data_IF_999150411849
#
_entry.id   IF_999150411849
#
_cell.length_a   1.000
_cell.length_b   1.000
_cell.length_c   1.000
_cell.angle_alpha   90.00
_cell.angle_beta   90.00
_cell.angle_gamma   90.00
#
_symmetry.space_group_name_H-M   'P 1'
#
loop_
_entity.id
_entity.type
_entity.pdbx_description
1 polymer ?
#
# COMPACT_ATOMS: atom_id res chain seq x y z
N UNK A 1 -9.45 -6.17 12.58
CA UNK A 1 -8.68 -5.66 11.48
C UNK A 1 -7.74 -6.67 10.69
N UNK A 2 -7.96 -6.43 9.95
CA UNK A 2 -6.22 -7.38 9.25
C UNK A 2 -5.74 -6.03 9.17
N UNK A 3 -3.90 -6.47 9.22
CA UNK A 3 -3.07 -5.54 9.64
C UNK A 3 -1.78 -5.67 8.31
N UNK A 4 -1.44 -5.20 8.14
CA UNK A 4 -0.20 -5.17 7.13
C UNK A 4 0.66 -6.40 7.98
N UNK A 5 1.21 -6.81 7.50
CA UNK A 5 2.17 -8.22 7.71
C UNK A 5 3.42 -7.40 8.85
N UNK A 6 3.04 -7.96 10.17
CA UNK A 6 4.40 -7.48 11.20
C UNK A 6 5.11 -8.26 11.93
N UNK A 7 6.61 -7.78 12.52
CA UNK A 7 7.20 -9.08 13.42
C UNK A 7 6.22 -8.75 14.69
N UNK A 8 6.45 -10.27 14.99
CA UNK A 8 5.86 -10.42 16.86
C UNK A 8 7.54 -10.71 17.56
N UNK A 9 7.68 -9.69 18.82
CA UNK A 9 9.20 -10.12 19.12
C UNK A 9 8.61 -10.65 20.78
N UNK A 10 9.13 -12.25 20.97
CA UNK A 10 8.78 -12.33 21.90
C UNK A 10 10.19 -12.38 23.24
N UNK A 11 10.06 -11.72 24.06
CA UNK A 11 11.59 -11.40 25.02
C UNK A 11 11.91 -12.50 25.91
N UNK A 12 12.70 -12.97 26.09
CA UNK A 12 13.26 -14.05 26.78
C UNK A 12 13.99 -15.43 26.01
N UNK A 13 14.62 -16.11 27.01
CA UNK A 13 15.59 -16.77 25.66
C UNK A 13 14.80 -17.69 24.86
N UNK A 14 15.71 -18.12 23.70
CA UNK A 14 15.17 -19.09 22.62
C UNK A 14 16.55 -19.96 22.40
N UNK A 15 15.58 -21.25 22.24
CA UNK A 15 16.96 -22.43 21.38
C UNK A 15 16.23 -23.25 20.85
N UNK A 16 16.80 -23.87 19.70
CA UNK A 16 16.35 -24.75 19.07
C UNK A 16 15.32 -25.74 19.60
N UNK A 17 15.39 -26.29 20.97
CA UNK A 17 14.59 -27.28 21.72
C UNK A 17 13.17 -26.62 21.67
N UNK A 18 13.43 -25.12 22.22
CA UNK A 18 12.14 -24.53 22.42
C UNK A 18 11.36 -24.26 21.09
N UNK A 19 12.46 -23.55 20.08
CA UNK A 19 11.89 -23.87 19.01
C UNK A 19 10.82 -24.40 18.65
N UNK A 20 11.32 -25.73 18.42
CA UNK A 20 11.19 -27.00 18.10
C UNK A 20 9.64 -27.48 18.64
N UNK A 21 9.63 -27.49 19.83
CA UNK A 21 8.46 -27.90 21.35
C UNK A 21 7.40 -26.91 20.85
N UNK A 22 7.86 -25.43 20.65
CA UNK A 22 6.64 -24.42 20.93
C UNK A 22 6.23 -23.90 19.80
N UNK A 23 7.06 -23.68 18.86
CA UNK A 23 6.48 -23.22 17.39
C UNK A 23 6.64 -24.62 16.22
N UNK A 24 7.67 -25.59 16.21
CA UNK A 24 7.81 -26.47 14.85
C UNK A 24 6.22 -27.12 14.90
N UNK A 25 6.24 -27.88 15.96
CA UNK A 25 5.59 -28.77 16.31
C UNK A 25 4.15 -28.47 16.27
N UNK A 26 3.49 -27.76 17.25
CA UNK A 26 2.36 -27.17 16.92
C UNK A 26 1.96 -25.97 15.67
N UNK A 27 2.91 -25.91 15.02
CA UNK A 27 2.35 -25.73 13.12
C UNK A 27 1.93 -27.01 12.72
N UNK A 28 3.33 -27.87 12.80
CA UNK A 28 2.74 -29.32 11.69
C UNK A 28 1.68 -30.14 12.15
N UNK A 29 0.95 -30.09 13.82
CA UNK A 29 0.17 -30.60 14.18
C UNK A 29 -0.87 -29.91 13.59
N UNK A 30 -1.18 -28.72 13.87
CA UNK A 30 -2.08 -27.51 13.06
C UNK A 30 -2.15 -27.66 11.06
N UNK A 31 -1.33 -27.36 10.91
CA UNK A 31 -1.27 -27.01 9.43
C UNK A 31 -0.09 -27.48 8.57
N UNK A 32 0.35 -28.89 9.08
CA UNK A 32 1.69 -29.41 8.16
C UNK A 32 3.00 -28.91 7.98
N UNK A 33 3.37 -28.23 9.15
CA UNK A 33 4.62 -27.18 8.92
C UNK A 33 5.65 -28.28 8.83
N UNK A 34 6.48 -27.99 7.98
CA UNK A 34 7.89 -27.95 7.69
C UNK A 34 9.09 -27.38 8.19
N UNK A 35 9.59 -27.71 9.27
CA UNK A 35 10.61 -26.46 9.62
C UNK A 35 11.90 -27.08 8.81
N UNK A 36 12.17 -26.12 8.58
CA UNK A 36 13.71 -26.08 7.65
C UNK A 36 14.83 -24.97 8.08
N UNK A 37 15.70 -25.00 7.54
CA UNK A 37 16.79 -23.97 7.20
C UNK A 37 16.28 -22.99 6.09
N UNK A 38 16.64 -21.36 6.86
CA UNK A 38 16.14 -20.87 6.07
C UNK A 38 16.71 -20.27 4.40
N UNK A 39 16.43 -19.80 3.44
CA UNK A 39 17.07 -19.63 2.04
C UNK A 39 18.42 -18.69 2.41
N UNK A 40 18.29 -17.49 3.05
CA UNK A 40 19.40 -16.84 3.22
C UNK A 40 19.91 -17.25 4.44
N UNK A 41 20.74 -16.82 5.02
CA UNK A 41 21.71 -16.67 6.22
C UNK A 41 21.12 -15.92 6.95
N UNK A 42 20.91 -15.68 7.92
CA UNK A 42 20.47 -15.14 9.20
C UNK A 42 21.24 -14.01 9.51
N UNK A 43 21.01 -12.93 10.63
CA UNK A 43 21.76 -12.01 10.61
C UNK A 43 22.46 -12.57 11.61
N UNK A 44 24.39 -12.32 11.81
CA UNK A 44 24.81 -12.24 12.82
C UNK A 44 24.19 -12.59 13.94
N UNK A 45 24.57 -13.51 14.91
CA UNK A 45 24.69 -13.92 16.42
C UNK A 45 23.22 -14.18 16.40
N UNK A 46 22.08 -14.67 15.01
CA UNK A 46 21.07 -14.65 15.21
C UNK A 46 21.46 -16.18 14.64
N UNK A 47 20.34 -17.16 15.48
CA UNK A 47 19.79 -18.38 14.66
C UNK A 47 18.33 -18.55 14.38
N UNK A 48 17.73 -18.76 13.28
CA UNK A 48 16.72 -18.82 12.69
C UNK A 48 16.59 -20.31 11.88
N UNK A 49 15.29 -19.84 12.07
CA UNK A 49 13.97 -21.34 11.01
C UNK A 49 13.03 -20.81 10.04
N UNK A 50 13.02 -21.27 9.23
CA UNK A 50 11.67 -21.21 8.14
C UNK A 50 10.97 -22.38 8.06
N UNK A 51 9.28 -22.18 8.32
CA UNK A 51 8.33 -23.14 8.30
C UNK A 51 7.14 -23.12 7.31
N UNK A 52 7.42 -24.32 6.38
CA UNK A 52 6.58 -24.21 5.63
C UNK A 52 5.38 -25.08 5.30
N UNK A 53 4.20 -24.20 5.17
CA UNK A 53 2.72 -25.24 5.23
C UNK A 53 2.30 -25.89 4.85
N UNK A 54 1.40 -27.03 4.62
CA UNK A 54 0.73 -27.91 3.26
C UNK A 54 -0.21 -26.63 2.75
N UNK A 55 -0.44 -25.64 3.28
CA UNK A 55 -1.37 -24.54 2.41
C UNK A 55 -0.99 -23.67 1.87
N UNK A 56 0.35 -23.45 1.73
CA UNK A 56 1.66 -22.74 1.21
C UNK A 56 2.44 -21.61 1.92
N UNK A 57 1.32 -21.47 2.50
CA UNK A 57 2.19 -20.21 3.76
C UNK A 57 3.28 -20.89 4.72
N UNK A 58 4.07 -19.33 5.05
CA UNK A 58 5.05 -19.93 5.54
C UNK A 58 5.48 -18.89 6.73
N UNK A 59 6.26 -19.37 7.11
CA UNK A 59 7.09 -18.52 8.80
C UNK A 59 8.53 -17.91 9.16
N UNK A 60 9.34 -17.33 9.26
CA UNK A 60 10.33 -17.27 9.54
C UNK A 60 10.10 -16.76 11.42
N UNK A 61 11.36 -17.65 11.59
CA UNK A 61 11.88 -17.16 13.12
C UNK A 61 12.58 -17.01 13.14
N UNK A 62 13.56 -15.76 13.61
CA UNK A 62 15.09 -15.75 14.11
C UNK A 62 15.31 -15.52 15.64
N UNK A 63 15.95 -15.95 16.40
CA UNK A 63 16.32 -15.61 18.06
C UNK A 63 17.81 -15.38 18.32
N UNK A 64 18.15 -14.69 19.14
CA UNK A 64 19.81 -14.42 20.01
C UNK A 64 19.63 -14.58 21.00
N UNK A 65 20.10 -14.48 21.88
CA UNK A 65 20.47 -14.38 23.39
C UNK A 65 21.20 -12.55 23.70
N UNK A 66 21.28 -11.81 22.70
CA UNK A 66 21.68 -10.62 22.79
C UNK A 66 21.54 -9.50 22.03
N UNK A 67 19.86 -8.97 22.20
CA UNK A 67 19.96 -8.06 21.27
C UNK A 67 19.88 -6.56 22.07
N UNK A 68 21.25 -6.42 21.51
CA UNK A 68 21.85 -4.67 21.30
C UNK A 68 21.11 -3.62 20.78
N UNK A 69 20.43 -3.97 19.79
CA UNK A 69 19.80 -2.60 19.07
C UNK A 69 18.39 -2.74 19.21
N UNK A 70 17.10 -2.82 19.90
CA UNK A 70 16.28 -3.43 19.93
C UNK A 70 15.12 -2.37 19.48
N UNK A 71 14.01 -2.50 19.05
CA UNK A 71 12.80 -1.11 18.58
C UNK A 71 12.77 -0.49 19.94
N UNK A 72 11.93 0.35 19.21
CA UNK A 72 11.76 1.70 20.38
C UNK A 72 10.78 1.90 21.66
N UNK A 73 11.47 1.82 22.82
CA UNK A 73 10.66 1.53 24.15
C UNK A 73 10.44 -0.27 24.26
N UNK A 74 11.62 -0.71 23.82
CA UNK A 74 11.51 -2.30 23.81
C UNK A 74 13.35 -2.68 24.97
N UNK A 75 13.11 -3.36 26.06
CA UNK A 75 14.49 -4.00 26.31
C UNK A 75 15.03 -4.82 25.84
N UNK A 76 16.44 -4.92 25.86
CA UNK A 76 17.93 -5.58 25.04
C UNK A 76 17.47 -6.81 25.52
N UNK A 77 18.53 -7.37 25.17
CA UNK A 77 19.01 -9.32 25.53
C UNK A 77 18.28 -9.97 25.03
N UNK A 78 18.50 -11.55 25.95
CA UNK A 78 17.76 -12.52 24.74
C UNK A 78 16.66 -12.33 23.77
N UNK A 79 16.18 -12.81 22.44
CA UNK A 79 14.54 -12.25 22.32
C UNK A 79 14.55 -13.46 20.77
N UNK A 80 13.18 -13.65 20.58
CA UNK A 80 13.11 -13.93 19.24
C UNK A 80 12.19 -12.97 18.60
N UNK A 81 12.07 -12.97 17.20
CA UNK A 81 11.42 -12.23 16.11
C UNK A 81 10.39 -13.11 15.30
N UNK A 82 9.52 -12.97 15.07
CA UNK A 82 8.54 -14.16 14.45
C UNK A 82 7.56 -13.29 13.30
N UNK A 83 7.79 -13.63 11.89
CA UNK A 83 6.77 -13.03 10.79
C UNK A 83 6.30 -14.05 10.17
N UNK A 84 5.28 -13.86 9.63
CA UNK A 84 5.00 -15.26 8.74
C UNK A 84 3.10 -14.74 8.10
N UNK A 85 2.90 -15.48 7.06
CA UNK A 85 1.59 -15.23 6.34
C UNK A 85 0.57 -16.72 7.17
N UNK A 86 0.74 -16.65 7.97
CA UNK A 86 0.28 -18.19 8.43
C UNK A 86 -0.65 -17.77 9.86
N UNK A 87 -1.05 -18.69 10.55
CA UNK A 87 -1.60 -18.61 11.74
C UNK A 87 -0.35 -18.84 13.12
N UNK A 88 -0.82 -17.56 13.79
CA UNK A 88 0.77 -17.21 14.68
C UNK A 88 0.46 -18.39 16.08
N UNK A 89 1.70 -18.81 16.36
CA UNK A 89 1.66 -19.53 17.24
C UNK A 89 1.33 -19.13 18.62
N UNK A 90 0.24 -19.95 19.51
CA UNK A 90 -0.09 -19.66 20.91
C UNK A 90 0.59 -19.29 21.69
N UNK A 91 1.86 -19.65 21.48
CA UNK A 91 3.25 -18.90 22.89
C UNK A 91 3.44 -17.25 21.85
N UNK A 92 2.76 -17.39 21.19
CA UNK A 92 3.19 -15.73 20.54
C UNK A 92 2.36 -14.77 20.41
N UNK A 93 1.56 -15.03 20.95
CA UNK A 93 -0.05 -14.44 20.78
C UNK A 93 -0.02 -12.80 21.51
N UNK A 94 0.68 -13.22 23.03
CA UNK A 94 1.02 -11.56 23.52
C UNK A 94 2.23 -10.91 23.53
N UNK A 95 2.59 -10.93 22.10
CA UNK A 95 3.99 -10.49 21.88
C UNK A 95 3.67 -8.85 21.52
N UNK A 96 4.05 -7.87 21.47
CA UNK A 96 4.43 -6.91 21.09
C UNK A 96 4.40 -6.60 19.60
N UNK A 97 3.95 -6.08 18.55
CA UNK A 97 3.80 -6.14 17.09
C UNK A 97 5.03 -4.88 16.32
N UNK A 98 5.81 -5.14 15.63
CA UNK A 98 6.63 -3.99 14.93
C UNK A 98 6.57 -3.97 13.28
N UNK A 99 6.69 -2.98 12.72
CA UNK A 99 6.92 -3.31 11.35
C UNK A 99 7.93 -3.25 11.07
N UNK A 100 8.43 -3.39 9.92
CA UNK A 100 9.72 -3.29 8.74
C UNK A 100 10.86 -2.27 9.66
N UNK A 101 10.15 -1.24 9.78
CA UNK A 101 10.91 0.26 9.82
C UNK A 101 11.82 -0.02 11.52
N UNK A 102 10.60 -0.65 12.65
CA UNK A 102 10.81 -1.04 14.01
C UNK A 102 11.50 -1.64 14.05
N UNK A 103 11.61 -3.22 13.50
CA UNK A 103 12.62 -3.78 14.21
C UNK A 103 13.84 -4.06 13.75
N UNK A 104 15.09 -4.36 14.19
CA UNK A 104 16.01 -4.14 14.39
C UNK A 104 16.21 -4.43 12.36
N UNK A 105 16.83 -3.67 11.93
CA UNK A 105 17.78 -3.61 10.56
C UNK A 105 17.93 -4.84 10.09
N UNK A 106 18.62 -5.48 10.77
CA UNK A 106 19.62 -6.55 10.25
C UNK A 106 17.62 -7.69 10.07
N UNK A 107 17.20 -7.45 10.99
CA UNK A 107 16.32 -8.91 11.89
C UNK A 107 15.00 -8.46 10.18
N UNK A 108 15.23 -7.41 9.79
CA UNK A 108 13.86 -6.87 9.28
C UNK A 108 14.92 -6.79 7.52
N UNK A 109 15.88 -6.86 7.67
CA UNK A 109 16.46 -7.21 5.71
C UNK A 109 15.98 -8.74 5.50
N UNK A 110 16.85 -8.86 6.50
CA UNK A 110 16.54 -11.19 6.39
C UNK A 110 15.06 -11.47 5.94
N UNK A 111 14.35 -10.89 6.81
CA UNK A 111 12.86 -11.48 6.57
C UNK A 111 12.35 -11.02 5.53
N UNK A 112 12.52 -9.45 4.77
CA UNK A 112 12.04 -8.68 3.67
C UNK A 112 12.87 -9.81 2.54
N UNK A 113 14.11 -10.37 2.72
CA UNK A 113 14.88 -11.15 1.03
C UNK A 113 13.85 -12.53 1.33
N UNK A 114 13.68 -13.03 2.31
CA UNK A 114 12.98 -14.59 2.51
C UNK A 114 11.64 -14.09 2.05
N UNK A 115 11.28 -12.67 2.25
CA UNK A 115 9.40 -12.90 1.94
C UNK A 115 9.70 -12.27 0.48
N UNK A 116 10.41 -11.75 -0.38
CA UNK A 116 10.67 -11.39 -1.74
C UNK A 116 11.18 -12.63 -2.55
N UNK A 117 11.95 -13.40 -2.19
CA UNK A 117 12.47 -14.88 -2.60
C UNK A 117 11.13 -15.56 -2.87
N UNK A 118 10.05 -15.61 -1.70
CA UNK A 118 8.81 -16.42 -1.66
C UNK A 118 7.96 -16.09 -2.25
N UNK A 119 7.77 -14.73 -2.37
CA UNK A 119 6.55 -13.75 -3.33
C UNK A 119 7.18 -13.83 -4.89
N UNK A 120 8.05 -14.20 -5.04
CA UNK A 120 8.67 -14.72 -6.65
C UNK A 120 8.54 -16.37 -6.76
N UNK A 121 9.21 -17.10 -5.89
CA UNK A 121 8.91 -18.19 -5.94
C UNK A 121 6.98 -18.90 -6.54
N UNK A 122 5.81 -17.84 -5.60
CA UNK A 122 4.57 -18.14 -5.98
C UNK A 122 3.80 -16.98 -7.15
N UNK A 123 4.68 -16.05 -7.42
CA UNK A 123 4.51 -14.96 -8.53
C UNK A 123 5.45 -14.44 -9.13
N UNK A 124 6.41 -15.58 -9.75
CA UNK A 124 7.47 -15.00 -10.78
C UNK A 124 7.42 -14.00 -11.75
N UNK A 125 6.31 -13.80 -12.14
CA UNK A 125 5.54 -11.88 -13.25
C UNK A 125 6.69 -10.48 -12.11
N UNK A 126 6.19 -10.98 -10.47
CA UNK A 126 6.52 -9.76 -9.85
C UNK A 126 8.15 -9.51 -9.45
N UNK A 127 9.12 -10.18 -10.11
CA UNK A 127 10.04 -10.08 -10.40
C UNK A 127 10.85 -8.75 -11.54
N UNK A 128 9.72 -8.97 -12.41
CA UNK A 128 9.95 -7.77 -12.64
C UNK A 128 9.79 -6.13 -12.83
N UNK A 129 8.78 -6.18 -11.89
CA UNK A 129 8.53 -5.10 -10.70
C UNK A 129 9.28 -5.21 -9.54
N UNK A 130 10.44 -4.95 -8.95
CA UNK A 130 11.00 -4.76 -7.87
C UNK A 130 10.94 -3.77 -7.19
N UNK A 131 10.03 -2.50 -7.59
CA UNK A 131 9.72 -1.77 -6.66
C UNK A 131 8.73 -1.94 -5.93
N UNK A 132 7.34 -2.47 -6.71
CA UNK A 132 5.95 -2.94 -6.10
C UNK A 132 6.12 -3.94 -5.61
N UNK A 133 6.60 -4.73 -5.63
CA UNK A 133 7.44 -6.06 -4.89
C UNK A 133 7.74 -5.85 -3.66
N UNK A 134 8.74 -5.12 -3.43
CA UNK A 134 9.33 -4.62 -2.26
C UNK A 134 8.20 -3.28 -1.23
N UNK A 135 7.56 -2.90 -2.44
CA UNK A 135 6.58 -1.84 -1.55
C UNK A 135 5.34 -2.55 -0.96
N UNK A 136 4.56 -3.13 -1.80
CA UNK A 136 3.68 -3.91 -0.87
C UNK A 136 4.13 -5.42 -0.48
N UNK A 137 5.01 -5.90 -0.31
CA UNK A 137 5.81 -7.04 0.24
C UNK A 137 4.74 -6.99 1.77
N UNK A 138 4.32 -5.86 2.58
CA UNK A 138 3.67 -6.04 3.93
C UNK A 138 2.38 -6.76 3.95
N UNK A 139 1.50 -6.95 2.73
CA UNK A 139 0.40 -6.88 2.06
C UNK A 139 0.19 -7.88 1.17
N UNK A 140 0.96 -8.41 0.49
CA UNK A 140 1.76 -9.12 -0.76
C UNK A 140 1.94 -10.64 0.03
N UNK A 141 2.16 -10.44 1.60
CA UNK A 141 2.87 -11.60 2.33
C UNK A 141 1.73 -11.46 3.51
N UNK A 142 0.99 -10.91 3.76
CA UNK A 142 -0.28 -10.61 4.76
C UNK A 142 -0.90 -12.28 4.82
N UNK A 143 -1.38 -12.62 5.89
CA UNK A 143 -1.85 -13.68 5.95
C UNK A 143 -3.05 -13.32 4.98
N UNK A 144 -4.05 -12.75 5.30
CA UNK A 144 -5.65 -12.33 4.91
C UNK A 144 -5.80 -11.41 3.50
N UNK A 145 -4.45 -10.97 3.17
CA UNK A 145 -4.39 -9.56 1.79
C UNK A 145 -3.70 -10.51 1.07
N UNK A 146 -2.59 -11.39 0.78
CA UNK A 146 -1.98 -12.22 -0.14
C UNK A 146 -2.65 -12.22 -1.56
N UNK A 147 -3.56 -13.24 -1.24
CA UNK A 147 -4.93 -13.67 -2.39
C UNK A 147 -5.55 -12.38 -2.73
N UNK A 148 -5.63 -11.28 -2.05
CA UNK A 148 -6.84 -10.62 -2.46
C UNK A 148 -5.90 -9.12 -3.12
N UNK A 149 -4.60 -9.35 -2.81
CA UNK A 149 -3.89 -8.17 -3.34
C UNK A 149 -3.33 -8.66 -4.45
N UNK A 150 -2.49 -9.32 -4.93
CA UNK A 150 -1.93 -10.06 -5.37
C UNK A 150 -3.16 -10.27 -6.84
N UNK A 151 -4.18 -11.30 -6.61
CA UNK A 151 -5.03 -10.91 -7.58
C UNK A 151 -5.49 -9.48 -8.21
N UNK A 152 -5.41 -8.43 -7.58
CA UNK A 152 -5.75 -7.35 -7.58
C UNK A 152 -4.81 -6.62 -8.88
N UNK A 153 -3.65 -7.03 -8.77
CA UNK A 153 -2.48 -6.59 -10.02
C UNK A 153 -2.90 -7.95 -10.98
N UNK A 154 -2.65 -9.00 -10.85
CA UNK A 154 -2.70 -10.06 -11.74
C UNK A 154 -3.91 -9.93 -12.63
N UNK A 155 -5.17 -10.34 -11.89
CA UNK A 155 -6.31 -9.98 -12.70
C UNK A 155 -6.91 -8.93 -13.04
N UNK A 156 -6.41 -7.28 -12.97
CA UNK A 156 -7.32 -6.36 -12.52
C UNK A 156 -6.18 -5.18 -12.92
N UNK A 157 -5.21 -5.40 -13.21
CA UNK A 157 -4.43 -4.94 -13.96
C UNK A 157 -4.09 -3.32 -13.24
N UNK A 158 -4.41 -3.30 -11.67
CA UNK A 158 -3.85 -2.55 -10.70
C UNK A 158 -5.11 -1.50 -10.95
N UNK A 159 -6.52 -1.87 -11.30
CA UNK A 159 -7.52 -0.93 -11.37
C UNK A 159 -7.39 -0.33 -12.37
N UNK A 160 -7.02 -0.42 -13.46
CA UNK A 160 -6.98 0.05 -14.73
C UNK A 160 -7.81 -0.80 -15.38
N UNK A 161 -8.91 -0.53 -16.43
CA UNK A 161 -9.88 -1.48 -16.82
C UNK A 161 -10.04 -1.90 -18.23
N UNK A 162 -8.92 -1.30 -18.95
CA UNK A 162 -8.61 -1.43 -20.23
C UNK A 162 -6.97 -2.08 -20.11
N UNK A 163 -5.96 -2.02 -19.50
CA UNK A 163 -4.77 -2.52 -19.34
C UNK A 163 -4.83 -3.68 -19.07
N UNK A 164 -3.64 -4.43 -19.82
CA UNK A 164 -2.99 -5.22 -19.31
C UNK A 164 -2.37 -5.27 -18.12
N UNK A 165 -2.22 -6.45 -17.36
CA UNK A 165 -1.19 -6.33 -15.96
C UNK A 165 -0.13 -5.79 -16.51
N UNK A 166 1.08 -5.81 -17.55
CA UNK A 166 1.96 -5.72 -17.29
C UNK A 166 1.77 -4.44 -17.62
N UNK A 167 1.51 -3.84 -17.74
CA UNK A 167 0.69 -2.05 -18.39
C UNK A 167 0.39 -1.63 -16.81
N UNK A 168 -1.00 -1.93 -16.32
CA UNK A 168 -1.49 -1.33 -15.03
C UNK A 168 -0.32 -1.42 -14.01
N UNK A 169 0.67 -2.85 -13.75
CA UNK A 169 1.69 -2.67 -13.06
C UNK A 169 2.49 -2.19 -13.21
N UNK A 170 3.27 -1.79 -14.47
CA UNK A 170 4.12 -1.06 -14.73
C UNK A 170 4.33 0.57 -14.59
N UNK A 171 2.96 0.95 -14.59
CA UNK A 171 2.42 2.43 -13.97
C UNK A 171 2.85 2.77 -12.36
N UNK A 172 2.26 1.70 -11.66
CA UNK A 172 2.32 1.81 -10.36
C UNK A 172 4.16 1.31 -9.99
N UNK A 173 4.64 0.45 -10.65
CA UNK A 173 6.59 0.52 -10.43
C UNK A 173 7.20 1.53 -10.75
N UNK A 174 6.82 2.69 -11.90
CA UNK A 174 7.14 3.74 -12.37
C UNK A 174 6.98 5.11 -11.27
N UNK A 175 5.56 4.60 -10.92
CA UNK A 175 5.56 6.32 -9.65
C UNK A 175 6.14 5.42 -8.36
N UNK A 176 6.49 4.51 -8.22
CA UNK A 176 7.10 4.05 -7.19
C UNK A 176 8.74 3.65 -7.03
N UNK A 177 9.35 4.01 -8.18
CA UNK A 177 10.78 4.23 -8.20
C UNK A 177 11.54 5.14 -7.71
N UNK A 178 10.70 6.42 -8.00
CA UNK A 178 11.69 7.52 -7.30
C UNK A 178 11.93 7.38 -5.45
N UNK A 179 10.94 6.28 -5.35
CA UNK A 179 11.00 6.45 -3.77
C UNK A 179 10.81 7.87 -2.92
N UNK A 180 10.06 8.15 -3.35
CA UNK A 180 9.13 9.59 -3.21
C UNK A 180 7.74 8.78 -1.28
N UNK A 181 7.97 7.90 -1.55
CA UNK A 181 6.64 7.56 -1.11
C UNK A 181 7.20 6.47 0.03
N UNK A 182 8.04 6.06 -0.03
CA UNK A 182 9.44 4.99 1.14
C UNK A 182 8.79 5.15 2.34
N UNK A 183 9.18 6.08 3.02
CA UNK A 183 9.22 6.61 4.47
C UNK A 183 7.79 6.41 5.16
N UNK A 184 7.00 6.39 3.83
CA UNK A 184 5.52 5.94 4.38
C UNK A 184 5.04 4.69 3.83
N UNK A 185 5.54 3.69 3.40
CA UNK A 185 5.56 2.00 3.08
C UNK A 185 4.45 1.94 3.71
N UNK A 186 4.57 1.53 4.83
CA UNK A 186 3.64 0.73 5.70
C UNK A 186 2.14 1.31 6.10
N UNK A 187 2.17 2.17 6.10
CA UNK A 187 0.64 3.16 5.62
C UNK A 187 0.02 3.15 4.07
N UNK A 188 0.75 3.63 3.82
CA UNK A 188 0.16 3.29 2.19
C UNK A 188 0.33 1.96 1.51
N UNK A 189 1.06 0.95 1.76
CA UNK A 189 0.62 -0.39 1.39
C UNK A 189 -0.72 -0.48 2.16
N UNK A 190 -0.09 -0.43 3.51
CA UNK A 190 -1.82 -1.23 4.21
C UNK A 190 -3.19 -0.37 3.40
N UNK A 191 -3.28 0.69 2.82
CA UNK A 191 -4.48 1.04 1.90
C UNK A 191 -4.53 -0.17 0.92
N UNK A 192 -4.13 -0.35 0.18
CA UNK A 192 -4.58 -1.44 -0.58
C UNK A 192 -5.34 -2.45 0.31
N UNK A 193 -4.71 -2.90 1.54
CA UNK A 193 -5.76 -3.57 2.09
C UNK A 193 -5.15 -4.60 2.65
N UNK A 194 -5.76 -5.47 3.58
CA UNK A 194 -5.51 -7.25 4.03
C UNK A 194 -6.20 -7.70 4.20
N UNK A 195 -7.79 -7.84 3.68
CA UNK A 195 -8.23 -8.20 4.14
C UNK A 195 -8.82 -9.82 2.99
N UNK A 196 -9.17 -10.49 3.79
CA UNK A 196 -9.83 -12.01 2.69
C UNK A 196 -10.25 -11.63 1.83
N UNK A 197 -11.80 -10.48 1.94
CA UNK A 197 -12.57 -10.04 0.98
C UNK A 197 -12.06 -9.39 -0.45
N UNK A 198 -12.20 -9.46 -1.20
CA UNK A 198 -11.49 -8.40 -2.33
C UNK A 198 -12.43 -7.58 -2.72
N UNK A 199 -11.85 -6.29 -2.18
CA UNK A 199 -13.13 -5.15 -2.52
C UNK A 199 -12.02 -4.33 -3.58
N UNK A 200 -12.43 -4.35 -5.18
CA UNK A 200 -11.99 -3.51 -6.27
C UNK A 200 -12.14 -1.90 -5.95
N UNK A 201 -13.31 -1.96 -4.82
CA UNK A 201 -13.56 0.32 -4.85
C UNK A 201 -12.61 0.58 -3.85
N UNK A 202 -12.11 -0.49 -2.76
CA UNK A 202 -11.05 0.02 -2.07
C UNK A 202 -9.76 0.48 -2.75
N UNK A 203 -9.20 -0.82 -3.11
CA UNK A 203 -8.56 -1.51 -3.64
C UNK A 203 -7.89 0.08 -5.24
N UNK A 204 -8.92 -0.08 -5.93
CA UNK A 204 -8.25 1.30 -6.54
C UNK A 204 -8.45 2.77 -6.26
N UNK A 205 -9.39 3.09 -5.78
CA UNK A 205 -9.34 4.15 -4.33
C UNK A 205 -7.75 4.72 -3.76
N UNK A 206 -6.91 3.16 -3.42
CA UNK A 206 -5.78 3.03 -3.05
C UNK A 206 -5.13 3.59 -4.15
N UNK A 207 -4.81 2.89 -5.16
CA UNK A 207 -4.15 3.16 -6.29
C UNK A 207 -4.62 4.76 -6.62
N UNK A 208 -5.81 5.13 -6.56
CA UNK A 208 -5.58 6.32 -6.88
C UNK A 208 -4.72 7.64 -6.49
N UNK A 209 -4.37 7.09 -4.72
CA UNK A 209 -3.79 8.23 -4.28
C UNK A 209 -2.08 7.79 -4.38
N UNK A 210 -1.88 6.46 -5.47
CA UNK A 210 -0.72 6.87 -5.85
C UNK A 210 -0.29 7.51 -7.06
N UNK A 211 -1.21 7.78 -7.83
CA UNK A 211 -1.47 8.49 -8.80
C UNK A 211 -1.64 9.73 -8.92
N UNK A 212 -2.34 10.11 -7.69
CA UNK A 212 -2.10 11.75 -6.82
C UNK A 212 -0.76 12.17 -6.46
N UNK A 213 -0.09 11.50 -5.80
CA UNK A 213 1.23 10.87 -5.03
C UNK A 213 2.29 11.46 -6.31
N UNK A 214 2.17 10.57 -7.86
CA UNK A 214 2.78 10.69 -8.51
C UNK A 214 2.49 12.34 -9.39
N UNK A 215 1.57 12.71 -9.73
CA UNK A 215 1.26 14.13 -10.42
C UNK A 215 2.18 14.84 -9.59
N UNK A 216 1.71 14.83 -8.25
CA UNK A 216 2.47 16.39 -7.24
C UNK A 216 3.87 16.03 -6.85
N UNK A 217 4.69 15.16 -7.06
CA UNK A 217 5.77 14.61 -6.57
C UNK A 217 6.52 14.96 -8.51
N UNK A 218 6.07 14.88 -9.95
CA UNK A 218 6.38 15.55 -11.12
C UNK A 218 5.90 16.55 -11.62
N UNK A 219 5.47 17.44 -10.47
CA UNK A 219 5.09 18.37 -10.64
C UNK A 219 6.12 18.99 -9.63
N UNK A 220 6.73 18.60 -8.99
CA UNK A 220 7.99 19.26 -8.11
C UNK A 220 7.30 19.74 -6.93
N UNK A 221 6.47 19.13 -6.57
CA UNK A 221 6.12 18.62 -4.88
C UNK A 221 6.49 18.33 -3.84
N UNK A 222 7.29 18.26 -2.64
CA UNK A 222 7.63 17.22 -1.58
C UNK A 222 5.94 17.15 -1.39
N UNK A 223 6.01 15.51 -0.68
CA UNK A 223 4.50 15.12 -0.42
C UNK A 223 4.73 14.40 0.43
N UNK A 224 3.41 14.62 1.68
CA UNK A 224 3.28 14.31 2.95
C UNK A 224 1.74 13.36 2.46
N UNK A 225 1.61 12.27 2.83
CA UNK A 225 0.20 11.67 3.03
C UNK A 225 -0.12 11.39 4.63
N UNK A 226 -1.49 11.79 4.61
CA UNK A 226 -2.28 10.70 6.12
C UNK A 226 -2.11 12.03 6.93
N UNK A 227 -1.74 13.16 6.70
CA UNK A 227 -1.93 14.21 7.25
C UNK A 227 -3.38 14.64 8.57
N UNK A 228 -2.73 14.55 9.60
CA UNK A 228 -3.97 14.86 10.64
C UNK A 228 -3.82 16.54 10.52
N UNK A 229 -5.36 16.89 10.51
CA UNK A 229 -6.14 18.34 9.94
C UNK A 229 -6.57 18.15 11.57
N UNK A 230 -6.42 19.93 11.74
CA UNK A 230 -6.74 20.49 13.00
C UNK A 230 -8.43 19.59 13.41
N UNK A 231 -9.40 19.02 12.49
CA UNK A 231 -10.86 18.79 12.25
C UNK A 231 -10.79 17.43 13.02
N UNK A 232 -9.79 16.81 12.89
CA UNK A 232 -9.65 15.00 13.68
C UNK A 232 -9.97 14.24 12.23
N UNK A 233 -10.25 15.08 11.12
CA UNK A 233 -9.73 13.92 10.19
C UNK A 233 -8.57 13.54 9.55
N UNK A 234 -7.85 12.98 8.86
CA UNK A 234 -6.95 12.62 8.15
C UNK A 234 -6.92 13.31 6.69
N UNK A 235 -6.46 14.29 5.75
CA UNK A 235 -6.57 14.04 4.49
C UNK A 235 -5.44 13.59 4.00
N UNK A 236 -5.41 13.07 2.50
CA UNK A 236 -4.75 12.05 1.57
C UNK A 236 -3.09 12.47 1.40
N UNK A 237 -3.13 14.03 1.16
CA UNK A 237 -1.92 14.52 1.02
C UNK A 237 -1.52 16.25 1.76
N UNK A 238 -0.23 16.43 2.17
CA UNK A 238 0.22 17.76 2.03
C UNK A 238 0.94 17.77 0.68
N UNK A 239 0.93 19.15 -0.03
CA UNK A 239 2.15 18.55 -0.81
C UNK A 239 2.57 20.25 -0.90
N UNK A 240 3.74 20.41 -0.65
CA UNK A 240 4.77 21.64 -0.73
C UNK A 240 5.22 21.84 -1.26
N UNK A 241 5.69 23.35 -1.78
CA UNK A 241 6.29 23.68 -2.50
C UNK A 241 7.74 23.95 -2.28
N UNK A 242 8.89 22.98 -2.42
CA UNK A 242 9.92 22.97 -1.95
C UNK A 242 11.00 24.90 -2.07
N UNK A 243 10.32 25.35 -2.61
CA UNK A 243 11.22 26.99 -3.31
C UNK A 243 10.65 27.54 -1.98
N UNK A 244 9.63 27.90 -2.11
CA UNK A 244 8.77 28.48 -1.13
C UNK A 244 8.13 27.91 0.28
N UNK A 245 7.94 27.19 0.18
CA UNK A 245 7.46 26.37 1.73
C UNK A 245 5.95 26.55 1.75
N UNK A 246 5.56 26.95 0.56
CA UNK A 246 3.85 26.79 0.62
C UNK A 246 3.01 25.63 0.74
N UNK A 247 2.79 24.77 1.68
CA UNK A 247 1.55 23.80 1.54
C UNK A 247 -0.01 23.90 1.34
N UNK A 248 -0.23 23.10 0.49
CA UNK A 248 -1.38 22.96 -0.20
C UNK A 248 -1.99 21.19 0.33
N UNK A 249 -3.13 21.55 0.78
CA UNK A 249 -3.85 20.28 1.12
C UNK A 249 -4.75 19.78 -0.06
N UNK A 250 -4.50 18.40 -0.32
CA UNK A 250 -5.04 17.68 -1.15
C UNK A 250 -5.68 16.56 -1.01
N UNK A 251 -7.03 15.70 -1.05
CA UNK A 251 -7.98 14.95 -1.26
C UNK A 251 -8.20 14.21 -2.32
N UNK A 252 -8.07 12.94 -2.33
CA UNK A 252 -8.36 12.19 -4.02
C UNK A 252 -9.74 11.38 -3.49
N UNK A 253 -10.00 11.25 -4.43
CA UNK A 253 -11.55 10.30 -4.72
C UNK A 253 -11.49 9.63 -6.41
N UNK A 254 -12.31 8.53 -6.37
CA UNK A 254 -11.92 7.87 -7.23
C UNK A 254 -13.45 6.92 -7.37
N UNK A 255 -14.07 8.12 -8.47
CA UNK A 255 -15.43 7.60 -9.15
C UNK A 255 -15.71 5.66 -9.91
N UNK A 256 -16.76 5.21 -9.74
CA UNK A 256 -16.51 3.58 -10.10
C UNK A 256 -16.87 3.68 -11.34
N UNK A 257 -16.91 3.07 -12.26
CA UNK A 257 -16.97 2.55 -13.66
C UNK A 257 -18.70 2.64 -14.16
N UNK A 258 -19.41 2.65 -14.53
CA UNK A 258 -20.70 2.85 -14.82
C UNK A 258 -21.63 1.72 -15.81
N UNK A 259 -19.97 1.18 -16.53
CA UNK A 259 -20.38 -0.30 -17.52
C UNK A 259 -20.90 -1.25 -16.43
N UNK A 260 -21.94 -1.68 -16.86
CA UNK A 260 -22.78 -2.74 -16.28
C UNK A 260 -23.89 -2.22 -15.31
N UNK A 261 -24.25 -1.41 -14.83
CA UNK A 261 -24.83 -0.78 -14.17
C UNK A 261 -26.35 -0.11 -15.91
N UNK A 262 -27.93 -0.72 -15.34
CA UNK A 262 -28.45 -0.68 -15.98
C UNK A 262 -29.15 0.96 -16.18
N UNK A 263 -28.52 1.90 -15.41
CA UNK A 263 -28.99 3.67 -15.55
C UNK A 263 -28.24 4.60 -15.32
N UNK A 264 -26.60 4.06 -15.24
CA UNK A 264 -25.97 5.14 -14.56
C UNK A 264 -24.89 6.05 -16.00
N UNK A 265 -25.05 7.18 -15.71
CA UNK A 265 -23.74 8.25 -16.72
C UNK A 265 -22.45 8.62 -15.88
N UNK A 266 -21.42 8.41 -16.88
CA UNK A 266 -20.15 8.44 -16.01
C UNK A 266 -19.71 10.14 -15.72
N UNK A 267 -20.97 11.10 -16.07
CA UNK A 267 -20.50 12.47 -15.87
C UNK A 267 -21.09 12.56 -14.43
N UNK A 268 -22.46 11.79 -14.24
CA UNK A 268 -23.03 11.52 -12.75
C UNK A 268 -22.37 10.86 -11.89
N UNK A 269 -21.73 10.23 -12.44
CA UNK A 269 -20.72 9.44 -11.08
C UNK A 269 -19.26 10.63 -10.67
N UNK A 270 -18.82 10.99 -11.31
CA UNK A 270 -17.97 11.52 -11.00
C UNK A 270 -18.85 12.94 -10.07
N UNK A 271 -19.76 13.29 -10.66
CA UNK A 271 -20.41 14.27 -9.51
C UNK A 271 -20.95 13.91 -8.07
N UNK A 272 -21.42 12.48 -8.28
CA UNK A 272 -22.05 12.09 -7.21
C UNK A 272 -20.74 11.82 -6.02
N UNK A 273 -19.53 11.32 -6.50
CA UNK A 273 -18.40 11.08 -6.13
C UNK A 273 -17.68 12.17 -5.47
N UNK A 274 -17.71 12.84 -5.65
CA UNK A 274 -17.06 14.42 -5.77
C UNK A 274 -18.35 15.09 -4.53
N UNK A 275 -19.11 15.21 -4.65
CA UNK A 275 -20.24 15.55 -3.68
C UNK A 275 -20.25 14.62 -2.25
N UNK A 276 -20.44 13.19 -2.44
CA UNK A 276 -20.11 12.73 -1.01
C UNK A 276 -19.11 13.11 -0.66
N UNK A 277 -18.05 13.19 -1.14
CA UNK A 277 -16.60 13.65 -0.12
C UNK A 277 -16.49 14.81 0.40
N UNK A 278 -17.54 15.94 -0.45
CA UNK A 278 -17.52 17.15 0.02
C UNK A 278 -18.55 17.62 0.74
N UNK A 279 -19.61 16.69 1.14
CA UNK A 279 -20.63 16.96 1.79
C UNK A 279 -20.24 16.13 3.29
N UNK A 280 -19.19 15.62 3.20
CA UNK A 280 -18.25 14.81 4.42
C UNK A 280 -17.08 15.63 4.92
N UNK A 281 -16.21 15.26 4.81
CA UNK A 281 -14.32 15.71 5.34
C UNK A 281 -14.12 17.11 5.01
N UNK A 282 -14.79 17.54 3.61
CA UNK A 282 -13.75 18.57 2.76
C UNK A 282 -14.98 20.23 3.16
N UNK A 283 -16.17 19.83 4.01
CA UNK A 283 -17.22 20.84 4.34
C UNK A 283 -16.95 21.73 5.33
N UNK A 284 -15.68 21.27 6.32
CA UNK A 284 -15.24 21.55 7.44
C UNK A 284 -13.63 22.48 7.11
N UNK A 285 -13.29 22.81 6.25
CA UNK A 285 -12.32 23.04 5.33
C UNK A 285 -12.40 24.51 4.71
N UNK A 286 -13.61 25.09 4.37
CA UNK A 286 -13.70 26.29 3.91
C UNK A 286 -13.03 26.68 2.56
N UNK A 287 -12.84 25.52 1.23
CA UNK A 287 -12.20 25.71 0.44
C UNK A 287 -10.92 25.79 0.33
N UNK A 288 -10.02 25.65 1.42
CA UNK A 288 -8.35 25.48 1.83
C UNK A 288 -7.68 23.57 1.36
N UNK A 289 -8.26 22.95 0.61
CA UNK A 289 -8.29 21.49 0.44
C UNK A 289 -8.75 21.35 -0.97
N UNK A 290 -7.56 21.22 -2.33
CA UNK A 290 -8.23 20.66 -3.56
C UNK A 290 -8.28 19.81 -3.28
N UNK A 291 -9.78 19.04 -4.30
CA UNK A 291 -9.78 17.70 -4.75
C UNK A 291 -9.35 17.44 -6.00
N UNK A 292 -8.88 16.05 -5.91
CA UNK A 292 -8.38 15.47 -6.85
C UNK A 292 -9.60 14.73 -7.04
N UNK A 293 -9.91 13.85 -8.63
CA UNK A 293 -11.13 12.98 -9.20
C UNK A 293 -9.94 12.62 -9.82
N UNK A 294 -10.11 11.17 -9.58
CA UNK A 294 -9.31 10.20 -10.73
C UNK A 294 -10.45 9.29 -11.09
N UNK A 295 -10.21 9.77 -12.46
CA UNK A 295 -11.30 9.11 -13.38
C UNK A 295 -10.61 7.67 -14.26
N UNK A 296 -9.39 7.24 -13.67
CA UNK A 296 -8.35 5.92 -14.29
C UNK A 296 -8.74 4.75 -14.27
N UNK A 297 -10.22 4.35 -13.33
CA UNK A 297 -11.27 3.84 -13.57
C UNK A 297 -12.31 3.79 -14.13
N UNK A 298 -12.14 4.27 -15.49
CA UNK A 298 -13.08 4.80 -16.57
C UNK A 298 -12.34 4.12 -17.46
N UNK A 299 -13.33 3.32 -18.14
CA UNK A 299 -12.70 2.95 -19.98
C UNK A 299 -12.48 4.39 -20.95
N UNK A 300 -12.21 4.02 -21.82
CA UNK A 300 -11.55 5.20 -22.65
C UNK A 300 -13.25 5.84 -22.99
N UNK A 301 -14.04 5.15 -23.72
CA UNK A 301 -15.56 5.71 -23.46
C UNK A 301 -16.03 6.59 -22.80
N UNK A 302 -16.10 6.26 -21.37
CA UNK A 302 -16.66 7.14 -20.55
C UNK A 302 -15.53 8.13 -20.21
N UNK A 303 -14.30 8.05 -20.21
CA UNK A 303 -13.53 9.22 -19.77
C UNK A 303 -13.68 10.56 -21.15
N UNK A 304 -14.18 9.95 -22.03
CA UNK A 304 -14.30 10.69 -22.91
C UNK A 304 -15.49 11.32 -22.86
N UNK A 305 -16.24 11.00 -22.35
CA UNK A 305 -17.89 11.24 -22.40
C UNK A 305 -17.68 12.40 -21.33
N UNK A 306 -17.14 12.14 -20.24
CA UNK A 306 -16.79 13.09 -18.99
C UNK A 306 -15.77 14.31 -19.35
N UNK A 307 -15.07 13.81 -20.35
CA UNK A 307 -13.94 15.31 -21.01
C UNK A 307 -14.80 16.05 -21.88
N UNK A 308 -15.66 15.86 -22.48
CA UNK A 308 -16.42 16.16 -23.41
C UNK A 308 -17.33 17.44 -22.73
N UNK A 309 -17.70 17.23 -21.56
CA UNK A 309 -18.89 17.57 -20.73
C UNK A 309 -18.12 18.35 -19.55
N UNK A 310 -17.06 17.85 -19.30
CA UNK A 310 -16.33 18.74 -18.07
C UNK A 310 -16.71 19.24 -16.89
N UNK A 311 -18.15 17.90 -16.02
CA UNK A 311 -18.95 18.30 -15.25
C UNK A 311 -18.36 19.21 -14.09
N UNK A 312 -19.06 20.14 -13.52
CA UNK A 312 -18.65 20.86 -12.25
C UNK A 312 -18.96 19.87 -11.28
N UNK A 313 -18.00 20.05 -10.70
CA UNK A 313 -17.43 19.20 -9.16
C UNK A 313 -18.32 20.28 -7.93
N UNK A 314 -18.80 19.91 -6.96
CA UNK A 314 -19.44 20.89 -6.01
C UNK A 314 -18.12 21.43 -5.18
N UNK A 315 -17.19 21.10 -4.76
CA UNK A 315 -16.38 21.23 -4.50
C UNK A 315 -15.09 22.18 -5.60
N UNK A 316 -14.84 23.08 -4.91
CA UNK A 316 -13.87 24.19 -5.77
C UNK A 316 -12.35 24.41 -4.51
N UNK A 317 -11.13 24.71 -4.79
CA UNK A 317 -10.98 24.16 -6.08
C UNK A 317 -10.25 22.78 -6.41
N UNK A 318 -10.53 21.96 -7.67
CA UNK A 318 -10.23 20.64 -8.01
C UNK A 318 -9.60 19.78 -9.25
N UNK A 319 -9.31 19.83 -9.56
CA UNK A 319 -8.32 18.86 -10.73
C UNK A 319 -9.56 17.17 -11.16
N UNK A 320 -9.68 17.27 -12.35
CA UNK A 320 -10.32 16.15 -12.86
C UNK A 320 -9.53 15.65 -13.64
N UNK A 321 -8.76 14.47 -13.72
CA UNK A 321 -8.07 14.09 -14.48
C UNK A 321 -8.24 12.40 -14.55
N UNK A 322 -7.40 11.77 -15.59
CA UNK A 322 -7.61 10.59 -16.04
C UNK A 322 -5.82 10.04 -16.29
N UNK A 323 -5.25 9.25 -15.87
CA UNK A 323 -3.73 8.63 -15.99
C UNK A 323 -4.34 7.49 -16.80
N UNK A 324 -3.05 7.36 -17.58
CA UNK A 324 -2.59 6.13 -18.30
C UNK A 324 -1.61 4.94 -18.19
N UNK A 325 -1.58 3.87 -18.59
CA UNK A 325 -0.79 3.05 -18.33
C UNK A 325 0.52 3.70 -18.40
N UNK A 326 0.78 4.11 -19.61
CA UNK A 326 1.62 4.37 -20.02
C UNK A 326 2.51 5.50 -19.51
N UNK A 327 1.93 6.26 -18.18
CA UNK A 327 2.46 7.38 -17.81
C UNK A 327 1.71 8.57 -18.39
N UNK A 328 1.18 8.98 -19.69
CA UNK A 328 0.42 9.91 -19.84
C UNK A 328 -1.10 10.57 -18.47
N UNK A 329 -0.83 11.76 -18.27
CA UNK A 329 -2.17 12.05 -17.99
C UNK A 329 -2.79 13.21 -18.27
N UNK A 330 -4.10 13.14 -18.39
CA UNK A 330 -4.96 14.22 -18.72
C UNK A 330 -5.96 14.11 -18.14
N UNK A 331 -6.74 15.92 -18.00
CA UNK A 331 -7.31 16.24 -16.86
C UNK A 331 -7.56 18.24 -17.13
N UNK A 332 -8.73 18.36 -16.49
CA UNK A 332 -9.19 19.99 -16.31
C UNK A 332 -9.23 20.21 -15.01
N UNK A 333 -9.30 21.61 -15.10
CA UNK A 333 -9.34 22.23 -13.27
C UNK A 333 -10.85 22.62 -13.36
N UNK A 334 -11.36 22.84 -11.87
CA UNK A 334 -12.47 23.75 -11.84
C UNK A 334 -12.27 24.38 -10.74
N UNK A 335 -12.47 25.67 -10.60
CA UNK A 335 -12.02 26.88 -9.77
C UNK A 335 -10.79 27.11 -9.58
N UNK A 336 -10.01 28.17 -9.14
CA UNK A 336 -8.44 28.45 -8.94
C UNK A 336 -7.37 27.24 -8.17
N UNK A 337 -7.28 26.66 -8.42
CA UNK A 337 -6.00 25.96 -8.02
C UNK A 337 -5.19 26.36 -7.71
N UNK A 338 -4.38 26.18 -6.89
CA UNK A 338 -3.32 26.32 -5.94
C UNK A 338 -1.59 25.75 -6.73
N UNK A 339 -2.06 24.64 -6.96
CA UNK A 339 -1.27 23.81 -7.36
C UNK A 339 -0.76 24.25 -8.97
N UNK A 340 0.27 24.50 -9.48
CA UNK A 340 0.71 24.20 -10.96
C UNK A 340 1.65 22.79 -11.50
N UNK A 341 0.06 22.10 -12.34
CA UNK A 341 0.59 21.11 -12.52
C UNK A 341 0.34 21.05 -14.29
N UNK A 342 0.53 22.51 -14.74
CA UNK A 342 0.76 22.38 -16.40
C UNK A 342 2.03 21.27 -17.21
N UNK A 343 2.80 21.28 -16.27
CA UNK A 343 4.04 20.55 -16.81
C UNK A 343 3.42 18.78 -16.96
N UNK A 344 2.53 18.25 -16.02
CA UNK A 344 2.14 17.29 -15.77
C UNK A 344 1.23 16.86 -16.59
N UNK A 345 -0.16 17.60 -15.93
CA UNK A 345 -1.52 17.04 -16.59
C UNK A 345 -1.88 17.72 -17.84
N UNK A 346 -2.01 16.92 -18.73
CA UNK A 346 -2.26 17.79 -20.23
C UNK A 346 -3.88 18.03 -20.27
N UNK A 347 -4.08 19.63 -20.52
CA UNK A 347 -5.28 19.97 -20.76
C UNK A 347 -5.31 20.69 -19.08
N UNK A 348 -4.48 21.18 -17.84
CA UNK A 348 -4.33 21.75 -16.98
C UNK A 348 -3.75 23.27 -17.22
N UNK A 349 -4.35 24.16 -17.59
CA UNK A 349 -3.74 25.32 -18.22
C UNK A 349 -4.60 26.38 -17.41
#
# INVERSE_FOLDING_TARGET
>A
MAQPLRFRRSPGRWTADRVRSQLARPLDENLGATAGDPWFAPPPDYEARRFDMDDGSFALFCWTDSDSDPPAGADGGSVGYWLGNTETPSELWRTDKYGFDEAPYPVSRWAQRELLAGLHDDEPWLADYPHVSWYFLPVFCSKDGAETSRAFFRDHAAGFPDATREAGTGFVEETLRPGTLDDYREVMAGKLGTSASRDLVRMSAAIAEFAAARILSDAGYEITPEIEVTTGHSLDFRATDPETGAGHLVEVTRPQPTAGRSANDPVAAVRDTAETKTSGQLAAHAGGVTLFVDCSSFPADEWAAVRAAEPAVRHKPAVVYRAEPDGSIEGYRKGSVPLDLSGVVDGVS
#
